data_IF_447694935219
#
_entry.id   IF_447694935219
#
_cell.length_a   1.000
_cell.length_b   1.000
_cell.length_c   1.000
_cell.angle_alpha   90.00
_cell.angle_beta   90.00
_cell.angle_gamma   90.00
#
_symmetry.space_group_name_H-M   'P 1'
#
loop_
_entity.id
_entity.type
_entity.pdbx_description
1 polymer ?
#
# COMPACT_ATOMS: atom_id res chain seq x y z
N UNK A 1 0.76 18.93 7.36
CA UNK A 1 0.62 17.89 6.07
C UNK A 1 1.78 17.63 5.14
N UNK A 2 2.82 18.55 5.02
CA UNK A 2 3.79 18.27 4.24
C UNK A 2 4.98 17.30 4.72
N UNK A 3 4.94 17.10 6.20
CA UNK A 3 5.50 15.95 6.93
C UNK A 3 5.02 15.04 6.76
N UNK A 4 3.69 15.02 7.16
CA UNK A 4 2.94 13.63 6.83
C UNK A 4 2.93 13.17 5.88
N UNK A 5 2.67 13.93 4.28
CA UNK A 5 3.39 13.81 2.90
C UNK A 5 4.09 12.81 2.87
N UNK A 6 5.28 13.64 3.44
CA UNK A 6 6.66 13.24 2.95
C UNK A 6 7.19 11.46 4.08
N UNK A 7 6.78 11.70 5.14
CA UNK A 7 6.64 10.71 5.73
C UNK A 7 5.82 9.14 4.92
N UNK A 8 4.77 9.58 4.16
CA UNK A 8 3.97 8.75 3.75
C UNK A 8 4.43 8.21 2.64
N UNK A 9 5.41 9.02 1.71
CA UNK A 9 5.57 8.87 0.37
C UNK A 9 7.21 7.60 0.93
N UNK A 10 7.92 8.25 2.24
CA UNK A 10 9.41 7.58 2.37
C UNK A 10 8.99 5.92 2.61
N UNK A 11 7.72 5.61 3.33
CA UNK A 11 7.11 4.38 4.16
C UNK A 11 7.09 3.55 2.70
N UNK A 12 6.38 3.97 1.63
CA UNK A 12 5.78 3.40 0.38
C UNK A 12 6.95 3.35 -0.51
N UNK A 13 7.90 4.27 -0.39
CA UNK A 13 9.35 3.50 -1.20
C UNK A 13 10.20 2.39 -0.49
N UNK A 14 9.99 1.98 0.80
CA UNK A 14 10.62 1.10 1.20
C UNK A 14 9.82 -0.36 1.02
N UNK A 15 8.63 -0.37 0.24
CA UNK A 15 7.78 -1.11 -0.20
C UNK A 15 8.46 -2.80 -1.01
N UNK A 16 8.87 -1.68 -2.06
CA UNK A 16 9.66 -2.18 -3.54
C UNK A 16 11.26 -2.05 -3.52
N UNK A 17 11.88 -2.64 -3.14
CA UNK A 17 13.28 -2.82 -3.07
C UNK A 17 14.65 -2.92 -4.71
N UNK A 18 13.55 -4.13 -5.11
CA UNK A 18 13.89 -4.65 -6.36
C UNK A 18 12.55 -5.01 -7.23
N UNK A 19 13.34 -5.29 -8.20
CA UNK A 19 11.69 -5.62 -9.80
C UNK A 19 11.51 -7.10 -9.58
N UNK A 20 11.54 -7.40 -8.45
CA UNK A 20 10.63 -9.10 -8.31
C UNK A 20 10.57 -9.00 -7.08
N UNK A 21 10.49 -8.00 -6.38
CA UNK A 21 10.12 -7.89 -4.80
C UNK A 21 8.55 -7.49 -4.93
N UNK A 22 7.38 -8.36 -4.34
CA UNK A 22 6.03 -7.94 -4.00
C UNK A 22 5.97 -7.77 -2.93
N UNK A 23 5.10 -7.08 -2.52
CA UNK A 23 4.58 -6.16 -1.20
C UNK A 23 2.82 -5.25 -1.36
N UNK A 24 2.92 -5.38 0.01
CA UNK A 24 1.38 -4.89 0.20
C UNK A 24 1.89 -3.45 0.66
N UNK A 25 1.34 -2.45 0.88
CA UNK A 25 0.93 -1.44 1.83
C UNK A 25 -0.08 -0.71 2.23
N UNK A 26 0.16 -1.11 3.90
CA UNK A 26 -1.67 -0.89 4.06
C UNK A 26 -1.34 0.08 5.59
N UNK A 27 -2.31 0.78 5.37
CA UNK A 27 -2.73 2.13 6.34
C UNK A 27 -3.58 1.89 7.26
N UNK A 28 -3.25 1.99 8.26
CA UNK A 28 -4.58 1.49 9.26
C UNK A 28 -4.82 2.97 10.03
N UNK A 29 -5.26 3.83 9.30
CA UNK A 29 -6.11 5.11 9.86
C UNK A 29 -7.43 5.22 9.25
N UNK A 30 -8.87 4.80 10.11
CA UNK A 30 -10.16 5.30 9.68
C UNK A 30 -9.88 6.67 9.29
N UNK A 31 -9.12 7.64 9.24
CA UNK A 31 -9.71 8.90 9.35
C UNK A 31 -8.86 9.81 8.15
N UNK A 32 -8.26 8.63 7.28
CA UNK A 32 -7.04 8.99 6.78
C UNK A 32 -7.51 10.32 5.27
N UNK A 33 -7.24 11.39 5.45
CA UNK A 33 -7.51 12.68 4.16
C UNK A 33 -7.31 11.97 2.83
N UNK A 34 -7.77 12.16 2.06
CA UNK A 34 -7.98 11.50 0.75
C UNK A 34 -6.59 12.86 0.17
N UNK A 35 -6.73 13.81 0.56
CA UNK A 35 -5.33 15.13 0.38
C UNK A 35 -4.25 14.38 0.41
N UNK A 36 -4.02 13.57 1.59
CA UNK A 36 -2.38 12.79 1.53
C UNK A 36 -2.24 11.39 0.89
N UNK A 37 -3.40 11.21 -0.38
CA UNK A 37 -3.69 10.32 -1.65
C UNK A 37 -2.49 10.83 -2.64
N UNK A 38 -2.36 12.08 -2.48
CA UNK A 38 -1.09 12.52 -3.24
C UNK A 38 0.32 12.08 -3.00
N UNK A 39 0.43 11.30 -1.95
CA UNK A 39 1.43 11.49 -1.88
C UNK A 39 2.03 10.08 -2.27
N UNK A 40 1.36 9.08 -3.19
CA UNK A 40 1.81 7.76 -3.75
C UNK A 40 2.02 8.00 -5.39
N UNK A 41 2.74 7.33 -6.06
CA UNK A 41 3.23 7.63 -7.41
C UNK A 41 1.61 7.27 -8.36
N UNK A 42 2.15 8.17 -9.66
CA UNK A 42 0.58 7.91 -10.49
C UNK A 42 0.49 6.74 -10.81
N UNK A 43 -0.99 5.60 -10.86
CA UNK A 43 -1.38 4.35 -10.84
C UNK A 43 -1.05 3.82 -9.56
N UNK A 44 -1.05 4.31 -9.10
CA UNK A 44 -1.26 3.65 -7.15
C UNK A 44 -3.13 3.79 -6.90
N UNK A 45 -3.48 2.56 -6.85
CA UNK A 45 -5.18 3.02 -6.48
C UNK A 45 -5.24 2.64 -4.81
N UNK A 46 -5.94 3.52 -4.59
CA UNK A 46 -6.01 3.48 -2.89
C UNK A 46 -7.04 3.03 -2.26
N UNK A 47 -7.67 1.87 -2.20
CA UNK A 47 -8.59 0.99 -1.99
C UNK A 47 -9.16 1.50 -0.31
N UNK A 48 -10.48 1.52 -0.12
CA UNK A 48 -10.80 1.94 1.27
C UNK A 48 -11.88 1.04 1.89
N UNK A 49 -11.43 -0.03 2.49
CA UNK A 49 -11.69 -1.65 3.08
C UNK A 49 -11.42 -1.61 4.07
N UNK A 50 -12.44 -2.57 5.19
CA UNK A 50 -12.50 -3.39 6.07
C UNK A 50 -11.11 -4.09 6.21
N UNK A 51 -10.68 -4.15 7.57
CA UNK A 51 -9.38 -4.91 8.01
C UNK A 51 -9.53 -6.70 7.21
N UNK A 52 -10.86 -7.03 7.84
CA UNK A 52 -10.93 -7.97 7.15
C UNK A 52 -11.16 -8.37 5.25
N UNK A 53 -11.17 -7.90 5.20
CA UNK A 53 -11.21 -7.76 3.26
C UNK A 53 -9.80 -6.90 3.15
N UNK A 54 -8.97 -6.20 3.63
CA UNK A 54 -7.32 -6.05 3.78
C UNK A 54 -6.83 -7.42 3.47
N UNK A 55 -7.06 -8.52 4.46
CA UNK A 55 -6.09 -9.67 4.71
C UNK A 55 -6.82 -10.47 3.78
N UNK A 56 -7.96 -10.62 3.26
CA UNK A 56 -8.21 -11.59 2.48
C UNK A 56 -7.31 -11.48 1.21
N UNK A 57 -7.10 -10.33 0.05
CA UNK A 57 -6.46 -9.55 -0.30
C UNK A 57 -4.82 -9.46 -0.30
N UNK A 58 -4.51 -9.53 0.91
CA UNK A 58 -3.10 -9.66 1.35
C UNK A 58 -2.60 -11.12 1.14
N UNK A 59 -2.93 -12.09 1.33
CA UNK A 59 -2.93 -13.53 1.03
C UNK A 59 -3.28 -14.14 -0.01
N UNK A 60 -3.92 -13.66 -0.90
CA UNK A 60 -4.34 -14.06 -2.14
C UNK A 60 -2.76 -13.10 -3.35
N UNK A 61 -2.67 -11.97 -2.66
CA UNK A 61 -1.96 -11.10 -3.83
C UNK A 61 -0.22 -11.79 -3.14
N UNK A 62 0.13 -11.84 -2.01
CA UNK A 62 1.74 -12.65 -1.03
C UNK A 62 1.34 -14.33 -1.33
N UNK A 63 0.27 -14.73 -2.25
CA UNK A 63 0.40 -16.50 -2.40
C UNK A 63 1.74 -16.83 -3.12
N UNK A 64 2.09 -17.92 -2.90
CA UNK A 64 3.50 -18.05 -4.28
C UNK A 64 2.56 -18.34 -5.11
N UNK A 65 2.70 -17.71 -6.41
CA UNK A 65 1.67 -17.98 -7.77
C UNK A 65 2.43 -19.53 -7.85
N UNK A 66 1.10 -20.22 -8.51
CA UNK A 66 0.95 -21.11 -8.65
C UNK A 66 1.71 -21.09 -10.66
N UNK A 67 2.99 -20.95 -10.18
CA UNK A 67 3.29 -21.55 -11.70
C UNK A 67 4.71 -22.02 -11.28
N UNK A 68 4.97 -23.70 -11.33
CA UNK A 68 6.16 -24.17 -11.24
C UNK A 68 6.80 -24.06 -13.16
#
# INVERSE_FOLDING_TARGET
DMQTRFRLKQAFGRLVRRADDRGVFVLLDPMMPTRLCTAFPPGVEVQRIGLAEAVAITKEFLAPGAEA
#
